data_IF_476037410749
#
_entry.id   IF_476037410749
#
_cell.length_a   1.000
_cell.length_b   1.000
_cell.length_c   1.000
_cell.angle_alpha   90.00
_cell.angle_beta   90.00
_cell.angle_gamma   90.00
#
_symmetry.space_group_name_H-M   'P 1'
#
loop_
_entity.id
_entity.type
_entity.pdbx_description
1 polymer ?
#
# COMPACT_ATOMS: atom_id res chain seq x y z
N UNK A 1 -13.33 -2.65 3.95
CA UNK A 1 -13.51 -2.58 2.35
C UNK A 1 -12.78 -3.46 2.15
N UNK A 2 -13.06 -4.49 0.66
CA UNK A 2 -12.35 -5.03 0.25
C UNK A 2 -12.02 -4.91 -1.30
N UNK A 3 -10.82 -5.20 -1.36
CA UNK A 3 -10.50 -4.75 -2.86
C UNK A 3 -9.67 -6.41 -3.21
N UNK A 4 -10.47 -6.58 -4.49
CA UNK A 4 -10.39 -7.89 -5.09
C UNK A 4 -9.13 -7.84 -5.96
N UNK A 5 -7.96 -7.91 -5.85
CA UNK A 5 -6.80 -8.16 -6.80
C UNK A 5 -5.37 -9.28 -6.74
N UNK A 6 -5.42 -10.22 -7.22
CA UNK A 6 -4.40 -11.00 -7.71
C UNK A 6 -3.12 -10.42 -7.18
N UNK A 7 -2.49 -11.22 -6.58
CA UNK A 7 -0.63 -11.23 -6.50
C UNK A 7 0.12 -11.55 -7.76
N UNK A 8 -0.45 -11.03 -8.51
CA UNK A 8 0.33 -11.03 -10.06
C UNK A 8 1.28 -9.68 -10.79
N UNK A 9 2.28 -9.73 -11.04
CA UNK A 9 2.84 -8.47 -11.49
C UNK A 9 2.11 -7.89 -12.50
N UNK A 10 1.25 -8.19 -13.62
CA UNK A 10 0.27 -8.28 -14.31
C UNK A 10 -1.08 -7.20 -13.74
N UNK A 11 -1.17 -7.69 -12.59
CA UNK A 11 -2.77 -6.87 -11.72
C UNK A 11 -2.30 -5.75 -11.95
N UNK A 12 -3.57 -4.46 -11.95
CA UNK A 12 -3.57 -3.47 -11.80
C UNK A 12 -4.19 -2.82 -10.15
N UNK A 13 -3.06 -2.91 -9.02
CA UNK A 13 -3.25 -2.45 -8.16
C UNK A 13 -3.69 -0.90 -8.00
N UNK A 14 -2.58 -0.10 -8.98
CA UNK A 14 -2.25 1.23 -8.79
C UNK A 14 -3.77 1.78 -9.50
N UNK A 15 -4.91 1.60 -9.92
CA UNK A 15 -6.15 2.05 -9.97
C UNK A 15 -7.18 2.03 -8.87
N UNK A 16 -6.44 1.21 -8.08
CA UNK A 16 -7.34 0.99 -6.51
C UNK A 16 -6.76 1.30 -5.74
N UNK A 17 -5.59 2.57 -5.86
CA UNK A 17 -4.90 3.25 -4.35
C UNK A 17 -6.11 4.38 -3.96
N UNK A 18 -6.17 5.12 -4.99
CA UNK A 18 -6.84 6.44 -4.36
C UNK A 18 -7.98 5.56 -3.57
N UNK A 19 -9.29 4.98 -3.90
CA UNK A 19 -10.23 4.47 -3.47
C UNK A 19 -9.43 3.83 -1.95
N UNK A 20 -8.50 2.94 -1.70
CA UNK A 20 -8.03 2.63 -0.86
C UNK A 20 -7.45 3.35 0.20
N UNK A 21 -6.66 4.32 -0.18
CA UNK A 21 -5.93 5.47 0.64
C UNK A 21 -7.53 6.57 0.83
N UNK A 22 -8.46 6.87 0.11
CA UNK A 22 -9.59 7.92 0.83
C UNK A 22 -9.96 7.15 1.95
N UNK A 23 -10.61 5.68 2.14
CA UNK A 23 -10.85 4.55 2.89
C UNK A 23 -10.03 5.16 4.21
N UNK A 24 -9.09 4.73 4.38
CA UNK A 24 -7.69 4.89 4.92
C UNK A 24 -8.14 6.16 5.75
N UNK A 25 -7.74 7.18 4.94
CA UNK A 25 -8.22 8.76 5.68
C UNK A 25 -9.28 8.84 6.23
N UNK A 26 -10.26 8.29 5.95
CA UNK A 26 -11.79 8.82 6.14
C UNK A 26 -11.65 7.98 7.60
N UNK A 27 -11.56 6.89 8.08
CA UNK A 27 -11.46 6.19 9.13
C UNK A 27 -10.27 7.16 10.32
N UNK A 28 -9.12 7.51 9.79
CA UNK A 28 -8.09 8.26 10.43
C UNK A 28 -8.70 9.46 11.15
N UNK A 29 -9.39 10.47 9.93
CA UNK A 29 -10.13 11.15 10.29
C UNK A 29 -10.99 11.17 11.45
N UNK A 30 -11.54 10.03 11.84
CA UNK A 30 -12.26 9.65 13.08
C UNK A 30 -12.12 9.39 14.09
N UNK A 31 -10.47 9.13 14.58
CA UNK A 31 -9.83 8.48 15.24
C UNK A 31 -10.25 6.98 15.11
N UNK A 32 -10.11 6.33 13.92
CA UNK A 32 -10.41 5.20 13.89
C UNK A 32 -9.12 3.97 13.68
N UNK A 33 -9.40 2.86 13.95
CA UNK A 33 -7.92 2.40 13.14
C UNK A 33 -8.48 1.21 12.41
N UNK A 34 -7.28 1.42 11.58
CA UNK A 34 -7.46 1.15 10.28
C UNK A 34 -6.30 -0.50 10.14
N UNK A 35 -6.88 -1.83 9.80
CA UNK A 35 -6.03 -2.85 9.54
C UNK A 35 -5.82 -3.15 8.21
N UNK A 36 -4.71 -3.54 7.62
CA UNK A 36 -4.40 -3.53 6.00
C UNK A 36 -4.36 -4.50 5.86
N UNK A 37 -4.83 -5.71 5.14
CA UNK A 37 -4.01 -6.85 5.17
C UNK A 37 -4.58 -7.57 3.70
N UNK A 38 -3.61 -8.86 3.33
CA UNK A 38 -3.64 -9.60 2.51
C UNK A 38 -3.44 -10.38 2.92
N UNK A 39 -3.22 -11.69 1.93
CA UNK A 39 -2.80 -13.36 2.52
C UNK A 39 -1.74 -13.84 3.39
N UNK A 40 -0.61 -13.35 2.81
CA UNK A 40 0.87 -12.95 3.25
C UNK A 40 0.97 -12.12 4.12
N UNK A 41 0.62 -10.92 4.34
CA UNK A 41 1.23 -9.39 4.39
C UNK A 41 2.21 -9.14 4.18
N UNK A 42 2.63 -9.77 3.07
CA UNK A 42 4.35 -9.24 2.16
C UNK A 42 4.10 -8.53 0.98
N UNK A 43 3.49 -8.91 -0.20
CA UNK A 43 3.04 -8.02 -1.37
C UNK A 43 1.77 -6.51 -0.94
N UNK A 44 0.20 -7.07 -1.49
CA UNK A 44 -0.93 -6.62 -1.98
C UNK A 44 -0.65 -5.52 -0.88
N UNK A 45 -0.98 -5.96 0.52
CA UNK A 45 -1.11 -5.07 1.85
C UNK A 45 0.02 -4.59 1.65
N UNK A 46 1.26 -4.47 1.30
CA UNK A 46 2.49 -3.49 1.69
C UNK A 46 2.56 -2.97 0.36
N UNK A 47 1.95 -2.69 -0.26
CA UNK A 47 1.62 -1.77 -2.05
C UNK A 47 1.12 -1.16 -1.30
N UNK A 48 -0.15 -1.00 -0.77
CA UNK A 48 -1.12 -0.23 0.13
C UNK A 48 -0.38 0.99 0.75
N UNK A 49 0.03 0.34 1.62
CA UNK A 49 0.33 0.94 3.04
C UNK A 49 2.13 1.57 2.06
N UNK A 50 2.28 1.13 1.47
CA UNK A 50 3.26 2.40 0.60
C UNK A 50 3.05 3.25 0.32
N UNK A 51 1.98 3.39 -0.76
CA UNK A 51 0.85 4.40 -1.41
C UNK A 51 0.68 5.45 -0.70
N UNK A 52 -0.01 4.91 0.63
CA UNK A 52 -0.40 5.59 2.12
C UNK A 52 0.56 6.60 2.03
N UNK A 53 2.02 6.26 2.82
CA UNK A 53 3.01 6.75 3.06
C UNK A 53 3.65 7.70 1.99
N UNK A 54 3.49 7.35 0.74
CA UNK A 54 3.55 8.30 0.21
C UNK A 54 2.94 9.64 -0.30
N UNK A 55 1.66 9.48 -0.50
CA UNK A 55 0.37 10.37 -0.90
C UNK A 55 0.18 10.93 0.88
N UNK A 56 0.37 10.46 1.72
CA UNK A 56 -0.03 11.09 3.05
C UNK A 56 1.17 12.02 3.89
N UNK A 57 2.32 11.21 3.69
CA UNK A 57 3.57 11.93 4.18
C UNK A 57 4.55 12.36 3.04
N UNK A 58 4.34 12.60 2.23
CA UNK A 58 4.73 13.17 1.24
C UNK A 58 6.34 12.58 0.56
N UNK A 59 6.50 11.13 1.02
CA UNK A 59 7.60 10.22 0.85
C UNK A 59 7.68 9.72 -0.52
N UNK A 60 9.36 9.50 -0.85
CA UNK A 60 9.23 8.86 -2.21
C UNK A 60 9.30 7.47 -2.02
N UNK A 61 8.94 6.78 -3.04
CA UNK A 61 8.99 5.39 -3.17
C UNK A 61 9.76 5.07 -2.14
N UNK A 62 11.11 5.35 -2.21
CA UNK A 62 11.98 4.51 -1.92
C UNK A 62 12.32 4.87 -0.08
N UNK A 63 11.64 6.10 0.44
CA UNK A 63 11.83 6.19 1.88
C UNK A 63 10.61 5.57 2.24
N UNK A 64 9.28 6.02 1.80
CA UNK A 64 7.99 4.74 2.17
C UNK A 64 8.60 3.04 2.05
N UNK A 65 9.34 2.57 1.31
CA UNK A 65 9.89 0.91 1.85
C UNK A 65 10.70 0.92 2.34
N UNK A 66 11.43 1.92 3.03
CA UNK A 66 12.29 1.70 4.25
C UNK A 66 11.82 2.07 5.31
N UNK A 67 10.63 2.87 5.11
CA UNK A 67 10.02 3.27 6.52
C UNK A 67 8.86 1.83 6.75
N UNK A 68 8.55 2.04 6.03
CA UNK A 68 7.54 -0.06 6.08
C UNK A 68 8.68 -1.08 6.51
N UNK A 69 9.98 -1.30 5.89
CA UNK A 69 10.52 -2.43 6.32
C UNK A 69 11.13 -2.30 7.65
N UNK A 70 10.90 -1.07 7.88
CA UNK A 70 11.49 -1.38 9.71
C UNK A 70 10.62 -1.21 10.63
N UNK A 71 9.23 -1.29 10.47
CA UNK A 71 8.27 -1.33 10.96
C UNK A 71 7.74 -2.87 10.68
N UNK A 72 8.14 -3.95 10.05
CA UNK A 72 7.48 -4.71 9.06
C UNK A 72 7.91 -5.35 8.07
N UNK A 73 9.02 -6.25 8.72
CA UNK A 73 10.35 -6.91 7.78
C UNK A 73 9.63 -7.98 6.64
N UNK A 74 8.36 -8.67 6.94
CA UNK A 74 8.44 -8.86 5.39
C UNK A 74 7.68 -8.28 4.05
N UNK A 75 7.68 -6.69 4.49
CA UNK A 75 7.49 -6.60 3.60
C UNK A 75 8.17 -6.90 2.04
N UNK A 76 7.39 -6.75 1.25
CA UNK A 76 8.32 -7.14 -0.55
C UNK A 76 7.23 -6.90 -1.50
N UNK A 77 6.27 -5.97 -2.21
CA UNK A 77 5.83 -5.86 -2.64
C UNK A 77 6.43 -6.68 -4.16
N UNK A 78 5.90 -7.13 -4.82
CA UNK A 78 6.11 -8.02 -6.34
C UNK A 78 6.62 -6.86 -7.30
N UNK A 79 7.46 -7.25 -7.87
CA UNK A 79 8.17 -6.51 -9.27
C UNK A 79 7.15 -5.51 -10.05
N UNK A 80 5.93 -6.07 -10.21
CA UNK A 80 4.82 -5.01 -11.24
C UNK A 80 4.35 -4.26 -10.10
N UNK A 81 4.35 -4.57 -8.91
CA UNK A 81 3.49 -3.40 -8.01
C UNK A 81 4.58 -2.42 -7.28
N UNK A 82 5.63 -2.78 -7.85
CA UNK A 82 7.38 -2.14 -7.45
C UNK A 82 6.84 -0.88 -8.46
N UNK A 83 6.92 -1.77 -9.61
CA UNK A 83 6.81 -0.39 -10.95
C UNK A 83 5.30 0.84 -10.61
N UNK A 84 4.31 -0.26 -10.55
CA UNK A 84 3.39 0.96 -10.43
C UNK A 84 3.32 1.89 -9.18
N UNK A 85 4.13 1.07 -8.19
CA UNK A 85 4.48 2.80 -7.17
C UNK A 85 5.06 3.29 -7.49
N UNK A 86 6.33 3.40 -8.60
CA UNK A 86 6.73 4.29 -8.70
C UNK A 86 6.69 5.06 -9.92
N UNK A 87 5.04 4.94 -10.22
CA UNK A 87 4.40 5.97 -11.68
C UNK A 87 3.16 6.76 -10.24
N UNK A 88 3.38 6.35 -9.21
CA UNK A 88 2.11 6.86 -8.16
C UNK A 88 3.05 8.05 -7.90
#
# INVERSE_FOLDING_TARGET
>A
KSILVFDEEQADILSWLPEALDFIESARSEDGIVYVHCQAGVSRSATVVMAYLMRNLGLNCSKAFRMLKAAHRPALPNPGFQQQLRLY
#
